data_IF_779461764348
#
_entry.id   IF_779461764348
#
_cell.length_a   1.000
_cell.length_b   1.000
_cell.length_c   1.000
_cell.angle_alpha   90.00
_cell.angle_beta   90.00
_cell.angle_gamma   90.00
#
_symmetry.space_group_name_H-M   'P 1'
#
loop_
_entity.id
_entity.type
_entity.pdbx_description
1 polymer ?
#
# COMPACT_ATOMS: atom_id res chain seq x y z
N UNK A 1 3.64 -24.09 19.02
CA UNK A 1 4.90 -23.73 18.40
C UNK A 1 5.29 -24.87 17.12
N UNK A 2 5.87 -23.82 16.50
CA UNK A 2 6.72 -24.59 15.28
C UNK A 2 7.84 -24.81 14.92
N UNK A 3 8.29 -25.85 14.52
CA UNK A 3 9.35 -25.84 14.02
C UNK A 3 9.99 -26.70 12.72
N UNK A 4 10.72 -25.75 11.84
CA UNK A 4 11.09 -26.42 10.24
C UNK A 4 9.42 -27.49 9.44
N UNK A 5 8.72 -26.33 9.46
CA UNK A 5 7.10 -26.98 8.93
C UNK A 5 7.09 -25.91 7.83
N UNK A 6 6.43 -26.33 7.01
CA UNK A 6 5.90 -25.18 5.64
C UNK A 6 4.07 -25.66 5.75
N UNK A 7 3.69 -24.18 6.29
CA UNK A 7 2.69 -24.20 6.35
C UNK A 7 1.67 -22.90 5.46
N UNK A 8 0.74 -23.04 5.24
CA UNK A 8 -0.18 -22.49 4.10
C UNK A 8 -1.59 -22.24 4.25
N UNK A 9 -2.04 -21.24 4.66
CA UNK A 9 -3.48 -20.71 4.98
C UNK A 9 -3.88 -19.60 3.70
N UNK A 10 -5.42 -19.95 3.34
CA UNK A 10 -6.27 -19.65 2.49
C UNK A 10 -6.70 -18.06 3.70
N UNK A 11 -6.46 -18.13 4.81
CA UNK A 11 -6.68 -16.95 5.63
C UNK A 11 -5.40 -16.64 6.87
N UNK A 12 -5.77 -16.38 8.05
CA UNK A 12 -4.86 -16.03 8.71
C UNK A 12 -4.14 -17.15 9.25
N UNK A 13 -2.76 -17.17 10.11
CA UNK A 13 -1.58 -18.04 10.51
C UNK A 13 -1.45 -17.23 12.39
N UNK A 14 -1.89 -17.96 13.00
CA UNK A 14 -1.86 -17.66 14.56
C UNK A 14 -1.06 -18.59 15.05
N UNK A 15 0.11 -18.18 15.84
CA UNK A 15 1.27 -19.36 16.15
C UNK A 15 1.71 -18.55 17.59
N UNK A 16 0.64 -19.08 18.99
CA UNK A 16 0.63 -18.23 19.75
C UNK A 16 2.06 -18.50 21.25
N UNK A 17 2.99 -19.38 19.91
CA UNK A 17 4.16 -19.57 21.07
C UNK A 17 5.32 -19.00 19.74
N UNK A 18 6.78 -20.02 19.42
CA UNK A 18 7.14 -19.44 18.29
C UNK A 18 7.23 -20.26 17.11
N UNK A 19 7.92 -20.13 16.15
CA UNK A 19 8.84 -20.43 14.77
C UNK A 19 9.87 -20.58 14.98
N UNK A 20 10.26 -21.80 14.17
CA UNK A 20 12.00 -22.01 14.37
C UNK A 20 11.79 -22.31 12.57
N UNK A 21 13.28 -22.10 12.50
CA UNK A 21 13.59 -23.06 11.43
C UNK A 21 15.23 -22.80 11.25
N UNK A 22 15.89 -23.47 10.32
CA UNK A 22 17.49 -23.72 9.88
C UNK A 22 17.23 -22.53 8.48
N UNK A 23 18.12 -21.87 8.21
CA UNK A 23 18.71 -21.69 6.94
C UNK A 23 19.82 -22.42 6.45
N UNK A 24 19.10 -23.52 5.31
CA UNK A 24 20.25 -23.94 4.56
C UNK A 24 21.69 -23.03 4.00
N UNK A 25 22.54 -23.01 4.14
CA UNK A 25 23.75 -21.97 4.05
C UNK A 25 24.18 -22.23 2.30
N UNK A 26 23.84 -22.86 2.15
CA UNK A 26 24.67 -23.18 0.37
C UNK A 26 23.16 -23.15 -0.46
N UNK A 27 22.14 -23.11 -0.05
CA UNK A 27 20.86 -22.76 -1.28
C UNK A 27 20.15 -21.33 -0.67
N UNK A 28 20.30 -20.93 0.49
CA UNK A 28 19.49 -19.67 1.03
C UNK A 28 17.89 -20.02 1.55
N UNK A 29 17.77 -21.26 1.27
CA UNK A 29 15.99 -21.91 1.71
C UNK A 29 16.12 -22.06 3.43
N UNK A 30 14.82 -21.74 3.48
CA UNK A 30 14.42 -21.64 5.04
C UNK A 30 13.50 -23.03 5.32
N UNK A 31 13.76 -23.39 6.49
CA UNK A 31 12.95 -24.86 6.47
C UNK A 31 12.20 -24.63 6.83
N UNK A 32 11.37 -23.23 7.59
CA UNK A 32 10.04 -23.32 8.15
C UNK A 32 10.02 -22.14 7.36
N UNK A 33 8.32 -22.44 6.49
CA UNK A 33 7.99 -21.63 5.40
C UNK A 33 6.24 -21.41 6.20
N UNK A 34 5.89 -19.92 6.50
CA UNK A 34 4.34 -19.66 6.41
C UNK A 34 3.92 -18.74 5.58
N UNK A 35 3.12 -19.33 5.06
CA UNK A 35 2.49 -18.45 3.73
C UNK A 35 0.96 -18.09 3.99
N UNK A 36 0.20 -17.25 4.44
CA UNK A 36 -1.29 -17.04 4.60
C UNK A 36 -1.26 -15.66 3.34
N UNK A 37 -3.17 -16.17 3.04
CA UNK A 37 -3.59 -14.98 2.50
C UNK A 37 -4.19 -13.68 3.39
N UNK A 38 -4.63 -14.05 4.45
CA UNK A 38 -4.50 -12.97 5.48
C UNK A 38 -3.36 -12.89 6.26
N UNK A 39 -3.04 -12.39 7.40
CA UNK A 39 -2.32 -12.12 8.71
C UNK A 39 -1.84 -13.41 8.87
N UNK A 40 0.05 -12.55 9.46
CA UNK A 40 0.56 -13.75 10.47
C UNK A 40 1.26 -12.90 11.88
N UNK A 41 0.71 -13.99 12.70
CA UNK A 41 0.81 -14.27 14.12
C UNK A 41 2.00 -14.84 14.95
N UNK A 42 3.02 -14.42 15.02
CA UNK A 42 4.03 -15.05 15.97
C UNK A 42 3.96 -14.56 17.44
N UNK A 43 4.58 -15.49 18.42
CA UNK A 43 5.01 -14.78 19.43
C UNK A 43 6.58 -14.47 19.36
N UNK A 44 6.99 -14.83 18.54
CA UNK A 44 9.01 -15.25 18.85
C UNK A 44 8.89 -15.66 16.94
N UNK A 45 10.37 -15.37 16.42
CA UNK A 45 10.32 -16.27 15.42
C UNK A 45 12.03 -16.38 15.02
N UNK A 46 12.30 -17.05 14.44
CA UNK A 46 14.08 -17.10 14.26
C UNK A 46 14.32 -18.21 12.82
N UNK A 47 14.68 -17.35 11.81
CA UNK A 47 14.96 -18.26 11.20
C UNK A 47 13.90 -18.86 10.09
N UNK A 48 12.57 -17.78 10.11
CA UNK A 48 11.51 -17.93 9.49
C UNK A 48 11.41 -17.55 7.44
N UNK A 49 11.01 -18.16 6.57
CA UNK A 49 10.05 -17.17 5.74
C UNK A 49 8.56 -16.82 6.11
N UNK A 50 8.51 -15.92 5.62
CA UNK A 50 6.81 -15.28 6.22
C UNK A 50 6.99 -14.77 4.90
N UNK A 51 5.66 -15.33 4.15
CA UNK A 51 5.00 -14.16 3.19
C UNK A 51 3.20 -14.34 3.95
N UNK A 52 2.59 -12.87 3.18
CA UNK A 52 1.09 -12.86 3.95
C UNK A 52 0.73 -11.51 3.17
N UNK A 53 -0.63 -11.38 2.53
CA UNK A 53 -1.06 -10.37 1.91
C UNK A 53 -1.00 -8.98 3.01
N UNK A 54 -1.91 -9.30 4.38
CA UNK A 54 -1.63 -9.20 5.47
C UNK A 54 -0.53 -8.01 6.12
N UNK A 55 -1.39 -8.15 7.51
CA UNK A 55 0.41 -7.73 8.57
C UNK A 55 0.86 -8.94 9.26
N UNK A 56 2.02 -8.64 9.85
CA UNK A 56 3.23 -9.67 10.44
C UNK A 56 3.05 -8.99 11.64
N UNK A 57 2.62 -9.91 12.63
CA UNK A 57 2.77 -9.43 14.24
C UNK A 57 3.79 -10.69 14.97
N UNK A 58 4.31 -10.01 15.75
CA UNK A 58 5.59 -10.75 16.20
C UNK A 58 5.32 -9.92 17.69
N UNK A 59 5.17 -11.30 18.56
CA UNK A 59 4.94 -10.62 20.06
C UNK A 59 6.14 -10.11 20.77
N UNK A 60 7.24 -10.95 20.38
CA UNK A 60 8.56 -10.12 21.44
C UNK A 60 10.03 -10.00 20.50
N UNK A 61 10.48 -10.53 19.66
CA UNK A 61 11.43 -11.35 18.79
C UNK A 61 11.20 -11.55 17.41
N UNK A 62 11.96 -11.20 16.59
CA UNK A 62 12.46 -11.67 15.22
C UNK A 62 13.71 -11.79 15.08
N UNK A 63 14.36 -12.64 14.41
CA UNK A 63 15.75 -12.89 14.13
C UNK A 63 16.21 -13.81 12.68
N UNK A 64 16.59 -13.26 12.16
CA UNK A 64 17.33 -14.42 10.68
C UNK A 64 16.11 -14.28 9.79
N UNK A 65 15.17 -14.14 9.93
CA UNK A 65 14.12 -14.05 8.77
C UNK A 65 14.12 -13.56 7.63
N UNK A 66 13.12 -13.65 6.80
CA UNK A 66 12.92 -13.01 5.27
C UNK A 66 10.97 -12.89 5.44
N UNK A 67 10.57 -11.23 5.40
CA UNK A 67 9.37 -11.40 5.59
C UNK A 67 8.76 -10.89 4.53
N UNK A 68 8.10 -11.04 3.80
CA UNK A 68 6.92 -10.16 2.96
C UNK A 68 5.50 -10.27 3.02
N UNK A 69 4.93 -8.80 3.42
CA UNK A 69 3.59 -8.61 3.63
C UNK A 69 2.76 -6.97 2.95
N UNK A 70 2.10 -7.51 2.28
CA UNK A 70 1.16 -6.48 1.93
C UNK A 70 0.65 -4.91 2.38
N UNK A 71 0.96 -5.31 4.10
CA UNK A 71 0.57 -4.53 5.38
C UNK A 71 2.19 -3.82 6.08
N UNK A 72 1.70 -4.32 7.65
CA UNK A 72 3.01 -3.87 8.43
C UNK A 72 3.73 -4.95 8.95
N UNK A 73 4.65 -4.78 9.22
CA UNK A 73 5.65 -5.55 10.38
C UNK A 73 5.23 -5.10 11.44
N UNK A 74 4.73 -5.83 12.42
CA UNK A 74 4.96 -4.71 14.06
C UNK A 74 5.49 -6.13 14.82
N UNK A 75 6.63 -5.71 15.60
CA UNK A 75 7.27 -6.55 16.94
C UNK A 75 6.98 -6.08 18.11
N UNK A 76 6.41 -6.39 19.05
CA UNK A 76 5.85 -5.97 19.94
C UNK A 76 4.57 -5.91 20.61
N UNK A 77 3.53 -5.14 20.93
CA UNK A 77 2.32 -5.45 21.40
C UNK A 77 1.89 -4.00 20.39
N UNK A 78 0.46 -4.36 19.34
CA UNK A 78 0.21 -3.43 18.65
C UNK A 78 0.24 -1.80 19.02
N UNK A 79 -0.16 -1.59 20.64
CA UNK A 79 -0.11 -0.58 21.20
C UNK A 79 1.00 -0.01 21.82
N UNK A 80 1.76 -1.01 22.03
CA UNK A 80 3.94 -0.58 22.10
C UNK A 80 4.51 -1.41 21.70
N UNK A 81 4.61 -1.23 20.50
CA UNK A 81 5.58 -2.45 19.87
C UNK A 81 7.40 -2.03 20.20
N UNK A 82 7.25 -2.54 21.45
CA UNK A 82 8.50 -2.83 21.98
C UNK A 82 9.61 -3.71 21.89
N UNK A 83 9.55 -4.79 21.00
CA UNK A 83 9.95 -6.40 20.52
C UNK A 83 11.50 -5.64 19.83
N UNK A 84 12.17 -6.65 19.64
CA UNK A 84 13.36 -6.85 18.74
C UNK A 84 13.13 -7.27 17.37
N UNK A 85 13.68 -6.03 16.47
CA UNK A 85 14.00 -6.99 15.05
C UNK A 85 15.06 -6.52 14.75
N UNK A 86 15.93 -7.92 14.31
CA UNK A 86 17.62 -7.94 13.83
C UNK A 86 17.71 -9.14 13.03
N UNK A 87 18.55 -8.92 12.05
CA UNK A 87 19.02 -9.96 10.88
C UNK A 87 18.30 -10.06 10.19
N UNK A 88 17.32 -9.65 9.71
CA UNK A 88 15.95 -9.56 8.52
C UNK A 88 15.68 -9.36 7.56
N UNK A 89 15.72 -9.73 6.55
CA UNK A 89 15.02 -8.96 5.32
C UNK A 89 13.43 -9.08 4.89
N UNK A 90 13.46 -7.76 5.08
CA UNK A 90 11.87 -7.36 5.03
C UNK A 90 11.59 -6.60 3.76
N UNK A 91 10.40 -7.34 3.15
CA UNK A 91 9.82 -5.95 2.27
C UNK A 91 8.63 -6.14 2.80
N UNK A 92 7.90 -4.94 3.19
CA UNK A 92 6.57 -4.19 3.30
C UNK A 92 6.34 -3.37 2.33
N UNK A 93 4.58 -3.42 2.25
CA UNK A 93 4.00 -2.39 1.52
C UNK A 93 3.50 -0.91 2.45
N UNK A 94 3.51 -1.06 3.68
CA UNK A 94 3.18 -0.44 4.98
C UNK A 94 4.03 0.34 5.65
N UNK A 95 4.64 -0.07 6.55
CA UNK A 95 5.35 0.51 7.69
C UNK A 95 5.96 -0.67 8.61
N UNK A 96 7.10 -0.62 9.62
CA UNK A 96 7.95 -1.62 10.54
C UNK A 96 7.59 -0.49 11.52
N UNK A 97 7.50 -1.30 12.80
CA UNK A 97 7.71 -0.80 14.00
C UNK A 97 7.91 -2.29 14.67
N UNK A 98 8.99 -1.50 15.43
CA UNK A 98 9.23 -2.16 16.65
C UNK A 98 10.12 -1.59 17.94
N UNK A 99 10.16 -2.07 18.80
CA UNK A 99 11.13 -1.32 20.14
C UNK A 99 12.85 -0.80 19.87
N UNK A 100 13.38 -2.08 19.06
CA UNK A 100 14.60 -1.98 18.72
C UNK A 100 14.75 -2.79 17.34
N UNK A 101 15.74 -2.28 16.34
CA UNK A 101 15.65 -2.18 14.82
C UNK A 101 17.24 -2.50 14.72
N UNK A 102 17.80 -3.35 14.84
CA UNK A 102 19.35 -4.24 14.37
C UNK A 102 19.94 -4.42 15.34
N UNK A 103 21.49 -5.28 15.32
CA UNK A 103 21.36 -5.46 16.62
C UNK A 103 23.17 -5.28 16.75
N UNK A 104 23.70 -5.16 17.74
CA UNK A 104 25.04 -4.26 18.12
C UNK A 104 25.89 -5.69 17.33
N UNK A 105 25.55 -6.98 17.47
CA UNK A 105 26.79 -8.02 16.97
C UNK A 105 27.31 -7.78 15.22
N UNK A 106 26.59 -6.91 14.59
CA UNK A 106 26.62 -7.18 13.06
C UNK A 106 26.26 -7.75 12.18
N UNK A 107 25.15 -8.07 12.27
CA UNK A 107 23.94 -8.73 11.60
C UNK A 107 23.01 -7.35 10.67
N UNK A 108 23.33 -8.20 9.57
CA UNK A 108 22.23 -6.76 8.95
C UNK A 108 20.87 -7.03 8.57
N UNK A 109 20.26 -5.56 9.08
CA UNK A 109 18.79 -5.52 8.99
C UNK A 109 18.91 -4.71 7.60
N UNK A 110 17.74 -5.21 6.77
CA UNK A 110 17.87 -5.12 5.14
C UNK A 110 15.94 -4.22 5.05
N UNK A 111 15.22 -3.55 5.07
CA UNK A 111 13.74 -3.21 5.28
C UNK A 111 13.91 -2.33 3.81
N UNK A 112 13.02 -2.84 2.86
CA UNK A 112 12.14 -2.39 1.45
C UNK A 112 11.18 -2.41 1.32
N UNK A 113 10.57 -0.65 0.62
CA UNK A 113 9.22 -0.54 1.27
C UNK A 113 9.02 -0.02 -0.70
N UNK A 114 9.87 -0.17 -1.19
CA UNK A 114 9.72 -0.06 -2.78
C UNK A 114 8.09 -0.53 -3.45
N UNK A 115 7.67 -1.76 -2.92
CA UNK A 115 6.48 -2.39 -3.73
C UNK A 115 5.26 -1.44 -3.28
N UNK A 116 4.92 -0.95 -2.12
CA UNK A 116 4.07 -0.11 -1.48
C UNK A 116 4.15 1.52 -2.39
N UNK A 117 5.50 1.88 -2.20
CA UNK A 117 5.56 3.22 -3.10
C UNK A 117 5.35 2.97 -4.37
N UNK A 118 5.66 2.35 -5.06
CA UNK A 118 5.71 2.11 -6.60
C UNK A 118 4.21 1.94 -6.93
N UNK A 119 3.18 1.25 -5.92
CA UNK A 119 1.98 1.07 -6.39
C UNK A 119 1.39 2.77 -6.13
N UNK A 120 1.70 3.66 -5.01
CA UNK A 120 0.85 5.00 -4.63
C UNK A 120 1.82 6.05 -6.04
N UNK A 121 3.16 5.59 -6.69
CA UNK A 121 3.34 6.68 -7.66
C UNK A 121 2.73 6.17 -9.02
N UNK A 122 2.39 4.91 -9.20
CA UNK A 122 1.50 4.76 -10.75
C UNK A 122 0.42 4.96 -10.56
N UNK A 123 -0.31 4.86 -9.18
CA UNK A 123 -2.11 5.35 -8.38
C UNK A 123 -1.96 7.44 -9.37
N UNK A 124 -0.61 8.07 -8.24
CA UNK A 124 -1.20 9.39 -8.62
C UNK A 124 -0.94 9.78 -9.72
N UNK A 125 0.29 9.50 -11.08
CA UNK A 125 0.49 9.31 -12.08
C UNK A 125 -1.04 9.49 -13.24
N UNK A 126 -1.80 8.00 -12.43
CA UNK A 126 -2.94 7.96 -13.30
C UNK A 126 -3.64 8.83 -13.17
N UNK A 127 -3.62 9.26 -11.75
CA UNK A 127 -4.92 10.51 -11.24
C UNK A 127 -4.16 11.91 -11.96
N UNK A 128 -3.06 12.12 -11.86
CA UNK A 128 -2.61 13.45 -12.36
C UNK A 128 -3.19 13.32 -13.85
N UNK A 129 -3.08 12.36 -15.00
CA UNK A 129 -3.06 12.46 -16.63
C UNK A 129 -4.83 12.29 -16.35
N UNK A 130 -5.36 11.20 -15.48
CA UNK A 130 -6.76 12.18 -15.65
C UNK A 130 -7.39 13.57 -15.08
N UNK A 131 -6.44 13.86 -14.48
CA UNK A 131 -7.17 15.50 -13.98
C UNK A 131 -7.16 16.41 -15.19
N UNK A 132 -5.74 15.91 -16.58
CA UNK A 132 -5.32 16.73 -17.23
C UNK A 132 -6.31 16.66 -18.54
N UNK A 133 -6.89 15.58 -18.79
CA UNK A 133 -7.74 14.90 -19.69
C UNK A 133 -8.83 16.19 -19.23
N UNK A 134 -9.50 15.78 -18.25
CA UNK A 134 -10.91 16.64 -17.88
C UNK A 134 -10.63 17.95 -17.71
N UNK A 135 -9.54 18.72 -17.75
CA UNK A 135 -8.98 19.87 -17.69
C UNK A 135 -9.20 20.23 -19.61
N UNK A 136 -8.63 19.64 -20.46
CA UNK A 136 -8.55 19.63 -21.54
C UNK A 136 -9.80 19.46 -22.10
N UNK A 137 -10.75 18.83 -21.85
CA UNK A 137 -12.26 18.35 -22.61
C UNK A 137 -12.89 19.94 -21.38
N UNK A 138 -12.68 20.10 -20.46
CA UNK A 138 -13.67 21.40 -20.14
C UNK A 138 -13.79 22.35 -20.85
N UNK A 139 -11.87 23.05 -20.98
CA UNK A 139 -11.33 24.12 -21.99
C UNK A 139 -11.95 23.88 -22.92
N UNK A 140 -12.52 22.42 -24.13
CA UNK A 140 -13.07 22.41 -25.11
C UNK A 140 -14.54 22.60 -25.39
N UNK A 141 -15.02 22.28 -23.84
CA UNK A 141 -16.43 22.58 -23.82
C UNK A 141 -16.64 24.18 -23.91
N UNK A 142 -15.88 24.58 -22.90
CA UNK A 142 -15.89 26.13 -22.70
C UNK A 142 -15.76 26.74 -23.96
N UNK A 143 -14.79 26.79 -24.64
CA UNK A 143 -14.92 27.18 -26.01
C UNK A 143 -15.60 27.35 -27.37
N UNK A 144 -16.57 25.77 -26.84
CA UNK A 144 -17.80 25.64 -27.87
C UNK A 144 -18.51 26.32 -27.46
N UNK A 145 -18.95 26.59 -25.72
CA UNK A 145 -20.04 27.38 -25.36
C UNK A 145 -20.23 28.26 -25.79
N UNK A 146 -18.23 29.52 -25.68
CA UNK A 146 -18.49 30.54 -26.15
C UNK A 146 -18.51 30.73 -27.70
N UNK A 147 -18.61 29.87 -28.01
CA UNK A 147 -18.88 30.27 -29.61
C UNK A 147 -20.30 30.21 -30.25
N UNK A 148 -21.02 29.07 -29.49
CA UNK A 148 -22.47 29.19 -29.65
C UNK A 148 -23.66 30.28 -28.66
N UNK A 149 -22.70 31.22 -27.77
CA UNK A 149 -23.17 32.16 -27.04
C UNK A 149 -23.28 33.10 -27.66
N UNK A 150 -22.17 33.12 -29.09
CA UNK A 150 -21.72 34.61 -29.53
C UNK A 150 -22.70 34.56 -30.91
N UNK A 151 -23.57 33.70 -31.65
CA UNK A 151 -24.36 33.17 -32.53
C UNK A 151 -25.67 33.54 -31.81
N UNK A 152 -26.33 34.14 -32.74
CA UNK A 152 -27.93 34.21 -32.78
C UNK A 152 -28.39 32.78 -32.54
N UNK A 153 -28.91 32.15 -31.05
CA UNK A 153 -29.74 31.16 -31.69
C UNK A 153 -31.09 30.79 -31.52
N UNK A 154 -31.65 30.38 -31.96
CA UNK A 154 -32.60 30.23 -32.70
C UNK A 154 -33.66 29.68 -30.90
N UNK A 155 -35.14 29.73 -30.88
CA UNK A 155 -35.70 30.19 -29.96
C UNK A 155 -35.90 28.55 -29.73
N UNK A 156 -35.51 27.69 -30.29
CA UNK A 156 -36.31 25.89 -30.28
C UNK A 156 -34.73 26.02 -29.34
N UNK A 157 -33.50 26.22 -29.61
CA UNK A 157 -32.15 25.95 -29.10
C UNK A 157 -31.93 26.36 -27.98
N UNK A 158 -32.56 27.67 -27.62
CA UNK A 158 -32.26 28.40 -26.46
C UNK A 158 -32.04 27.25 -25.10
N UNK A 159 -33.18 26.36 -24.84
CA UNK A 159 -33.24 25.90 -24.30
C UNK A 159 -31.92 24.25 -23.73
N UNK A 160 -31.56 24.09 -24.96
CA UNK A 160 -30.19 22.89 -25.38
C UNK A 160 -28.84 23.75 -24.74
N UNK A 161 -29.30 24.96 -24.91
CA UNK A 161 -28.13 25.71 -24.94
C UNK A 161 -27.74 25.92 -23.65
N UNK A 162 -28.99 27.06 -22.93
CA UNK A 162 -28.83 26.97 -21.04
C UNK A 162 -28.65 25.63 -20.35
N UNK A 163 -29.27 24.55 -20.32
CA UNK A 163 -29.13 22.88 -19.94
C UNK A 163 -27.65 22.55 -20.71
N UNK A 164 -26.86 22.93 -21.12
CA UNK A 164 -25.20 22.72 -21.95
C UNK A 164 -24.56 24.06 -21.01
N UNK A 165 -24.57 24.99 -20.91
CA UNK A 165 -24.19 25.84 -19.48
C UNK A 165 -24.10 25.44 -18.53
N UNK A 166 -25.28 24.97 -17.94
CA UNK A 166 -25.55 24.36 -16.65
C UNK A 166 -24.75 23.08 -16.69
N UNK A 167 -24.28 22.08 -17.26
CA UNK A 167 -23.45 20.89 -17.28
C UNK A 167 -22.09 21.68 -17.43
N UNK A 168 -21.77 22.86 -17.76
CA UNK A 168 -20.23 22.89 -17.82
C UNK A 168 -19.66 23.62 -16.67
N UNK A 169 -20.96 24.38 -15.97
CA UNK A 169 -20.91 25.07 -14.71
C UNK A 169 -20.58 23.93 -13.57
N UNK A 170 -21.34 22.89 -13.57
CA UNK A 170 -20.98 21.77 -12.94
C UNK A 170 -19.67 21.21 -13.11
N UNK A 171 -19.67 20.78 -13.98
CA UNK A 171 -18.14 20.26 -14.38
C UNK A 171 -16.70 20.54 -14.12
N UNK A 172 -17.41 22.23 -14.36
CA UNK A 172 -16.39 23.38 -13.75
C UNK A 172 -15.53 23.24 -12.28
N UNK A 173 -17.45 23.24 -11.63
CA UNK A 173 -17.00 22.93 -10.06
C UNK A 173 -16.47 21.72 -9.18
N UNK A 174 -16.57 20.65 -10.41
CA UNK A 174 -16.58 19.34 -9.77
C UNK A 174 -14.83 19.42 -10.02
N UNK A 175 -14.33 19.87 -11.21
CA UNK A 175 -12.94 20.13 -11.65
C UNK A 175 -12.39 20.80 -10.37
N UNK A 176 -12.51 22.22 -9.76
CA UNK A 176 -12.29 22.60 -8.73
C UNK A 176 -11.92 21.53 -7.86
N UNK A 177 -12.97 21.55 -6.99
CA UNK A 177 -12.95 19.97 -5.78
C UNK A 177 -11.91 19.29 -6.09
N UNK A 178 -11.60 19.12 -7.28
CA UNK A 178 -10.76 17.68 -7.24
C UNK A 178 -9.62 18.27 -7.61
N UNK A 179 -9.30 19.28 -7.78
CA UNK A 179 -7.78 20.05 -7.81
C UNK A 179 -7.63 20.44 -6.52
N UNK A 180 -8.41 21.28 -5.50
CA UNK A 180 -8.24 21.18 -3.79
C UNK A 180 -8.32 19.82 -3.46
N UNK A 181 -9.03 19.08 -3.68
CA UNK A 181 -8.54 17.76 -2.77
C UNK A 181 -7.43 17.37 -3.39
N UNK A 182 -6.96 17.09 -4.59
CA UNK A 182 -5.31 16.50 -5.05
C UNK A 182 -4.07 17.64 -4.19
N UNK A 183 -4.26 18.57 -3.74
CA UNK A 183 -3.77 19.32 -3.30
C UNK A 183 -3.60 19.37 -1.79
N UNK A 184 -4.19 19.14 -1.21
CA UNK A 184 -4.30 18.53 0.44
C UNK A 184 -3.63 17.36 0.53
N UNK A 185 -3.47 16.00 -0.58
CA UNK A 185 -2.40 15.31 -0.35
C UNK A 185 -1.03 15.87 -0.47
#
# INVERSE_FOLDING_TARGET
FVESAHIEAGGDIIITEGAMGKVNDTQGEFQCKLVAAGSIHVQHGQGIDVQCSGNITVGRQLAYSRLRCGGAVIVGQIDKPMGNLFACDIISQSRVEAGTLGAVSGSTLKVDFSPGFNQLLERKDSLDELLRQIRENNLKHKEKITLIQSKKIPKELQRKAAEAVELLNNESALLEWLENKANEV
#
